data_IF_501149451928
#
_entry.id   IF_501149451928
#
_cell.length_a   1.000
_cell.length_b   1.000
_cell.length_c   1.000
_cell.angle_alpha   90.00
_cell.angle_beta   90.00
_cell.angle_gamma   90.00
#
_symmetry.space_group_name_H-M   'P 1'
#
loop_
_entity.id
_entity.type
_entity.pdbx_description
1 polymer ?
#
# COMPACT_ATOMS: atom_id res chain seq x y z
N UNK A 1 6.44 -34.41 -10.43
CA UNK A 1 7.95 -34.74 -9.57
C UNK A 1 8.79 -33.49 -10.59
N UNK A 2 9.54 -32.63 -9.47
CA UNK A 2 10.03 -31.55 -9.88
C UNK A 2 11.51 -32.32 -10.96
N UNK A 3 12.37 -31.21 -11.72
CA UNK A 3 13.05 -31.93 -12.00
C UNK A 3 14.04 -31.75 -10.88
N UNK A 4 15.92 -31.98 -11.46
CA UNK A 4 17.14 -31.82 -10.71
C UNK A 4 17.00 -30.47 -10.49
N UNK A 5 17.16 -29.32 -11.47
CA UNK A 5 16.81 -27.99 -11.41
C UNK A 5 15.62 -27.30 -10.65
N UNK A 6 14.57 -27.87 -10.53
CA UNK A 6 13.58 -27.21 -10.18
C UNK A 6 13.56 -27.38 -8.16
N UNK A 7 14.27 -28.66 -8.24
CA UNK A 7 14.78 -28.46 -6.68
C UNK A 7 15.83 -27.66 -5.93
N UNK A 8 16.81 -27.79 -6.75
CA UNK A 8 18.09 -26.66 -6.68
C UNK A 8 17.40 -25.11 -6.45
N UNK A 9 16.46 -24.95 -7.51
CA UNK A 9 15.90 -23.21 -7.70
C UNK A 9 15.36 -23.65 -6.44
N UNK A 10 13.97 -23.94 -5.61
CA UNK A 10 13.53 -24.38 -4.70
C UNK A 10 14.06 -23.93 -3.29
N UNK A 11 15.13 -24.70 -3.40
CA UNK A 11 15.98 -24.89 -2.04
C UNK A 11 16.94 -23.40 -1.83
N UNK A 12 17.16 -22.94 -2.94
CA UNK A 12 17.83 -21.59 -3.06
C UNK A 12 17.03 -20.44 -2.73
N UNK A 13 15.72 -20.34 -3.03
CA UNK A 13 14.44 -19.78 -2.62
C UNK A 13 13.88 -20.05 -1.23
N UNK A 14 14.05 -21.21 -0.83
CA UNK A 14 13.49 -21.28 0.23
C UNK A 14 14.76 -20.75 1.61
N UNK A 15 16.28 -20.87 1.25
CA UNK A 15 17.35 -20.43 2.01
C UNK A 15 17.30 -18.81 2.14
N UNK A 16 16.99 -18.28 0.95
CA UNK A 16 16.77 -16.69 0.53
C UNK A 16 15.65 -16.08 1.36
N UNK A 17 14.50 -16.78 1.72
CA UNK A 17 13.08 -16.72 2.61
C UNK A 17 13.81 -16.65 4.07
N UNK A 18 14.09 -17.89 4.33
CA UNK A 18 14.83 -17.99 6.16
C UNK A 18 15.64 -17.13 6.42
N UNK A 19 16.76 -16.46 5.41
CA UNK A 19 17.23 -15.48 6.04
C UNK A 19 16.76 -14.49 6.00
N UNK A 20 15.61 -13.90 5.04
CA UNK A 20 14.90 -12.43 4.98
C UNK A 20 14.29 -12.71 6.60
N UNK A 21 13.48 -13.58 7.03
CA UNK A 21 12.70 -13.83 7.88
C UNK A 21 13.48 -13.52 9.31
N UNK A 22 14.23 -14.16 9.45
CA UNK A 22 15.71 -14.25 10.59
C UNK A 22 15.71 -12.75 11.13
N UNK A 23 16.45 -11.83 9.60
CA UNK A 23 16.57 -10.43 9.73
C UNK A 23 15.33 -9.90 9.99
N UNK A 24 14.43 -9.69 9.63
CA UNK A 24 13.22 -9.22 10.28
C UNK A 24 12.85 -9.34 11.59
N UNK A 25 13.01 -10.70 12.08
CA UNK A 25 12.78 -10.97 13.49
C UNK A 25 13.56 -10.12 14.53
N UNK A 26 14.93 -9.94 14.04
CA UNK A 26 15.47 -8.97 14.62
C UNK A 26 15.37 -7.33 14.47
N UNK A 27 14.99 -7.05 13.38
CA UNK A 27 14.58 -5.66 13.20
C UNK A 27 13.28 -5.18 13.66
N UNK A 28 12.29 -6.14 13.87
CA UNK A 28 10.98 -6.11 14.15
C UNK A 28 10.63 -6.37 15.82
N UNK A 29 11.80 -6.85 16.40
CA UNK A 29 11.41 -7.04 17.75
C UNK A 29 10.50 -6.06 18.41
N UNK A 30 11.16 -4.80 18.53
CA UNK A 30 10.68 -3.86 19.66
C UNK A 30 9.12 -3.83 19.32
N UNK A 31 8.59 -3.66 17.90
CA UNK A 31 7.20 -3.45 17.36
C UNK A 31 6.45 -4.60 17.65
N UNK A 32 7.31 -6.17 17.55
CA UNK A 32 6.38 -6.96 17.63
C UNK A 32 5.92 -7.34 19.27
N UNK A 33 6.88 -6.55 20.18
CA UNK A 33 7.34 -6.46 22.15
C UNK A 33 5.87 -5.59 21.66
N UNK A 34 5.55 -4.00 21.07
CA UNK A 34 4.53 -3.63 21.51
C UNK A 34 3.10 -4.15 21.13
N UNK A 35 3.50 -4.52 20.20
CA UNK A 35 1.73 -5.03 19.37
C UNK A 35 1.76 -6.12 19.96
N UNK A 36 2.37 -7.51 20.89
CA UNK A 36 1.93 -7.85 21.55
C UNK A 36 1.15 -7.39 23.15
N UNK A 37 1.87 -6.34 23.53
CA UNK A 37 1.56 -5.27 24.58
C UNK A 37 -0.13 -4.97 24.29
N UNK A 38 -0.04 -4.84 23.25
CA UNK A 38 -1.50 -4.58 22.70
C UNK A 38 -2.62 -5.01 22.34
N UNK A 39 -1.91 -6.83 22.76
CA UNK A 39 -3.48 -7.78 22.50
C UNK A 39 -2.80 -8.41 21.24
N UNK A 40 -2.00 -7.82 19.96
CA UNK A 40 -1.60 -8.47 18.60
C UNK A 40 0.20 -8.96 19.00
N UNK A 41 -0.74 -10.41 18.21
CA UNK A 41 0.47 -11.48 18.58
C UNK A 41 1.17 -12.09 17.16
N UNK A 42 2.00 -11.47 16.56
CA UNK A 42 2.83 -11.82 15.33
C UNK A 42 3.91 -12.66 15.57
N UNK A 43 4.13 -13.42 14.94
CA UNK A 43 5.17 -14.04 14.71
C UNK A 43 6.23 -12.89 13.45
N UNK A 44 5.64 -12.25 12.43
CA UNK A 44 6.45 -11.07 11.90
C UNK A 44 4.88 -9.92 11.34
N UNK A 45 5.53 -8.81 11.42
CA UNK A 45 4.79 -7.73 10.88
C UNK A 45 4.13 -8.21 10.10
N UNK A 46 4.89 -8.67 8.27
CA UNK A 46 4.82 -8.79 7.49
C UNK A 46 3.27 -9.50 7.07
N UNK A 47 2.92 -9.96 8.24
CA UNK A 47 1.53 -11.11 8.18
C UNK A 47 0.16 -10.04 8.07
N UNK A 48 0.68 -8.91 8.69
CA UNK A 48 -0.36 -8.52 9.50
C UNK A 48 -1.80 -7.85 8.68
N UNK A 49 -1.05 -7.37 7.47
CA UNK A 49 -2.00 -6.78 6.29
C UNK A 49 -3.02 -8.03 6.02
N UNK A 50 -2.46 -9.26 6.01
CA UNK A 50 -3.38 -10.08 5.96
C UNK A 50 -4.59 -10.45 6.60
N UNK A 51 -4.28 -9.87 7.58
CA UNK A 51 -5.66 -10.08 9.06
C UNK A 51 -6.74 -9.53 9.10
N UNK A 52 -7.98 -9.60 9.59
CA UNK A 52 -8.61 -8.72 9.40
C UNK A 52 -8.32 -7.05 10.15
N UNK A 53 -8.87 -6.38 9.93
CA UNK A 53 -8.70 -4.65 9.88
C UNK A 53 -9.26 -4.74 11.54
N UNK A 54 -10.54 -5.25 11.15
CA UNK A 54 -10.89 -5.30 13.17
C UNK A 54 -9.72 -5.70 14.52
N UNK A 55 -9.09 -6.42 14.06
CA UNK A 55 -8.36 -7.28 15.08
C UNK A 55 -7.42 -6.35 15.41
N UNK A 56 -7.23 -5.38 14.95
CA UNK A 56 -5.62 -4.91 15.24
C UNK A 56 -5.87 -3.06 14.95
N UNK A 57 -6.70 -2.66 14.79
CA UNK A 57 -7.42 -1.31 14.27
C UNK A 57 -7.10 -0.46 15.79
N UNK A 58 -6.73 -0.88 16.87
CA UNK A 58 -6.80 -0.60 18.44
C UNK A 58 -5.26 -0.01 18.29
N UNK A 59 -4.30 -0.37 17.54
CA UNK A 59 -3.28 -0.50 17.56
C UNK A 59 -2.52 0.37 16.45
N UNK A 60 -2.88 0.85 15.57
CA UNK A 60 -2.78 2.16 14.42
C UNK A 60 -1.89 3.31 14.98
N UNK A 61 -1.85 3.72 16.33
CA UNK A 61 -1.05 4.69 16.87
C UNK A 61 0.48 4.35 17.14
N UNK A 62 0.58 2.29 17.04
CA UNK A 62 1.65 1.66 16.94
C UNK A 62 2.30 1.89 15.31
N UNK A 63 1.45 1.68 14.98
CA UNK A 63 1.78 1.50 13.74
C UNK A 63 2.40 2.83 12.90
N UNK A 64 1.87 4.06 13.05
CA UNK A 64 2.17 5.16 12.79
C UNK A 64 3.55 5.53 13.14
N UNK A 65 3.63 5.37 14.13
CA UNK A 65 5.08 6.09 14.95
C UNK A 65 6.04 4.99 14.29
N UNK A 66 6.04 3.68 14.36
CA UNK A 66 6.84 2.60 13.40
C UNK A 66 6.91 2.82 12.30
N UNK A 67 6.36 3.60 11.50
CA UNK A 67 6.79 3.97 9.72
C UNK A 67 8.30 5.38 9.91
N UNK A 68 8.07 5.42 10.91
CA UNK A 68 9.11 6.82 11.22
C UNK A 68 10.60 6.01 11.38
N UNK A 69 10.77 5.03 12.02
CA UNK A 69 11.70 3.90 12.02
C UNK A 69 12.51 3.77 10.99
N UNK A 70 13.92 3.31 10.98
CA UNK A 70 15.02 3.11 9.94
C UNK A 70 15.29 1.41 9.71
N UNK A 71 13.82 1.00 9.45
CA UNK A 71 13.09 -0.25 8.91
C UNK A 71 13.58 -0.36 7.85
N UNK A 72 13.57 -1.90 7.13
CA UNK A 72 13.60 -2.17 5.79
C UNK A 72 12.03 -1.68 4.72
N UNK A 73 12.83 -1.64 3.76
CA UNK A 73 11.29 -1.44 2.89
C UNK A 73 10.57 -2.31 2.79
N UNK A 74 10.77 -3.70 3.30
CA UNK A 74 9.88 -4.50 3.45
C UNK A 74 8.74 -4.25 4.62
N UNK A 75 9.43 -4.38 5.98
CA UNK A 75 8.72 -4.10 7.26
C UNK A 75 7.76 -2.89 7.36
N UNK A 76 8.40 -1.59 6.13
CA UNK A 76 7.56 -0.22 6.19
C UNK A 76 6.50 -0.76 5.20
N UNK A 77 6.41 -1.06 4.13
CA UNK A 77 5.29 -1.23 3.14
C UNK A 77 4.53 -2.20 3.77
N UNK A 78 5.12 -3.60 5.11
CA UNK A 78 3.81 -3.89 5.57
C UNK A 78 2.96 -3.17 6.48
N UNK A 79 3.53 -2.63 7.10
CA UNK A 79 3.42 -1.24 8.26
C UNK A 79 2.30 -0.19 7.58
N UNK A 80 2.78 0.86 6.25
CA UNK A 80 1.88 0.86 5.31
C UNK A 80 0.97 -0.19 5.24
N UNK A 81 0.66 -0.70 4.41
CA UNK A 81 -0.18 -1.62 3.92
C UNK A 81 -1.56 -1.78 5.00
N UNK A 82 -0.81 -1.99 6.25
CA UNK A 82 -1.55 -2.76 7.31
C UNK A 82 -2.04 -1.31 8.07
N UNK A 83 -2.29 0.19 7.56
CA UNK A 83 -2.99 1.02 7.62
C UNK A 83 -4.00 1.61 6.59
N UNK A 84 -4.24 0.62 5.23
CA UNK A 84 -4.73 0.54 5.04
C UNK A 84 -6.38 0.53 4.80
N UNK A 85 -6.92 1.23 5.57
CA UNK A 85 -8.11 1.69 6.08
C UNK A 85 -8.78 2.93 6.61
N UNK A 86 -9.94 2.91 6.56
CA UNK A 86 -10.41 4.68 7.06
C UNK A 86 -10.43 4.73 8.62
N UNK A 87 -10.05 4.18 9.35
CA UNK A 87 -9.94 4.67 10.48
C UNK A 87 -8.25 5.02 10.72
N UNK A 88 -7.45 5.03 9.76
CA UNK A 88 -6.40 5.45 9.70
C UNK A 88 -5.95 7.07 8.97
N UNK A 89 -7.37 7.43 9.10
CA UNK A 89 -7.79 9.34 8.54
C UNK A 89 -6.85 10.09 9.42
N UNK A 90 -6.67 9.91 10.70
CA UNK A 90 -6.12 10.83 11.72
C UNK A 90 -4.59 10.75 11.06
N UNK A 91 -4.03 9.75 10.93
CA UNK A 91 -2.34 9.61 9.77
C UNK A 91 -2.55 10.31 8.47
N UNK A 92 -3.56 10.96 8.05
CA UNK A 92 -3.41 11.16 6.41
C UNK A 92 -2.63 12.06 6.01
N UNK A 93 -2.25 12.83 6.84
CA UNK A 93 -1.03 14.15 6.26
C UNK A 93 0.34 13.43 6.65
N UNK A 94 0.80 12.38 7.69
CA UNK A 94 1.73 11.95 8.20
C UNK A 94 2.49 10.76 6.73
N UNK A 95 1.38 10.08 6.19
CA UNK A 95 1.37 9.41 5.05
C UNK A 95 1.29 9.86 4.19
N UNK A 96 0.83 11.45 3.77
CA UNK A 96 1.18 12.10 2.51
C UNK A 96 2.47 12.31 2.43
N UNK A 97 3.02 12.97 3.98
CA UNK A 97 4.03 13.31 3.76
C UNK A 97 5.72 12.38 3.67
N UNK A 98 4.91 11.02 3.92
CA UNK A 98 6.16 10.00 3.66
C UNK A 98 5.83 9.61 2.16
N UNK A 99 4.53 9.50 1.75
CA UNK A 99 4.37 9.19 0.47
C UNK A 99 5.16 10.11 -0.94
N UNK A 100 5.22 11.50 -0.67
CA UNK A 100 5.84 12.32 -1.58
C UNK A 100 7.79 12.46 -1.57
N UNK A 101 7.94 11.77 -0.56
CA UNK A 101 9.39 11.42 -0.11
C UNK A 101 9.88 10.25 -0.92
N UNK A 102 8.91 9.35 -1.35
CA UNK A 102 9.40 7.84 -2.13
C UNK A 102 9.46 8.77 -3.31
N UNK A 103 11.11 7.69 -4.15
CA UNK A 103 11.02 7.61 -5.18
C UNK A 103 10.14 7.04 -6.41
N UNK A 104 10.02 8.06 -7.76
CA UNK A 104 9.23 7.29 -8.46
C UNK A 104 9.23 5.91 -9.35
N UNK A 105 10.54 5.62 -8.75
CA UNK A 105 10.87 3.78 -9.52
C UNK A 105 11.39 3.38 -8.20
N UNK A 106 10.09 2.48 -7.43
CA UNK A 106 11.54 1.93 -6.37
C UNK A 106 12.04 0.16 -7.46
N UNK A 107 13.12 -0.58 -6.56
CA UNK A 107 13.46 -1.61 -7.05
C UNK A 107 12.44 -2.96 -7.51
N UNK A 108 12.47 -3.54 -8.29
CA UNK A 108 10.95 -4.02 -8.89
C UNK A 108 11.61 -5.52 -7.40
N UNK A 109 12.62 -5.88 -7.22
CA UNK A 109 12.87 -7.28 -5.85
C UNK A 109 12.46 -6.83 -4.63
N UNK A 110 12.44 -5.77 -4.15
CA UNK A 110 11.91 -5.15 -3.48
C UNK A 110 10.70 -4.57 -2.90
N UNK A 111 10.14 -4.84 -1.87
CA UNK A 111 8.60 -4.47 -1.05
C UNK A 111 8.49 -3.45 -1.33
N UNK A 112 7.54 -2.79 -2.02
CA UNK A 112 7.99 -1.28 -2.77
C UNK A 112 6.40 -0.61 -1.47
N UNK A 113 7.17 0.32 -0.51
CA UNK A 113 6.93 1.06 0.78
C UNK A 113 6.26 1.98 0.05
N UNK A 114 6.10 2.96 -1.40
CA UNK A 114 5.17 4.14 -2.04
C UNK A 114 4.21 2.99 -1.64
N UNK A 115 3.70 1.70 -2.77
CA UNK A 115 2.83 1.30 -3.04
C UNK A 115 2.19 1.09 -1.50
N UNK A 116 2.48 0.47 -0.08
CA UNK A 116 1.81 0.40 0.67
C UNK A 116 1.20 1.68 1.20
N UNK A 117 2.36 2.79 1.25
CA UNK A 117 1.54 4.24 1.48
C UNK A 117 0.04 5.10 0.66
N UNK A 118 0.07 4.47 -0.84
CA UNK A 118 -0.37 4.69 -2.11
C UNK A 118 -2.05 3.96 -1.52
N UNK A 119 -2.09 2.64 -1.06
CA UNK A 119 -2.81 1.71 -0.79
C UNK A 119 -3.60 2.73 0.83
N UNK A 120 -2.79 2.94 1.63
CA UNK A 120 -3.04 3.40 3.28
C UNK A 120 -3.75 4.94 2.71
N UNK A 121 -3.06 5.99 2.06
CA UNK A 121 -3.84 7.15 1.45
C UNK A 121 -5.16 6.88 0.71
N UNK A 122 -5.34 5.87 -0.21
CA UNK A 122 -6.63 5.69 -0.82
C UNK A 122 -7.51 5.15 0.35
N UNK A 123 -6.77 4.39 1.03
CA UNK A 123 -8.43 4.09 2.01
C UNK A 123 -8.39 4.59 3.19
N UNK A 124 -7.57 5.78 3.23
CA UNK A 124 -7.43 6.68 4.63
C UNK A 124 -8.02 7.85 4.28
N UNK A 125 -8.74 8.04 2.76
CA UNK A 125 -9.17 9.69 3.16
C UNK A 125 -10.38 10.25 3.20
N UNK A 126 -10.49 11.42 3.78
CA UNK A 126 -11.16 11.64 4.53
C UNK A 126 -12.19 12.92 3.81
N UNK A 127 -13.46 12.29 3.65
CA UNK A 127 -13.50 13.41 2.36
C UNK A 127 -13.78 14.77 2.31
N UNK A 128 -12.98 15.86 3.48
CA UNK A 128 -12.87 16.90 3.31
C UNK A 128 -11.61 16.91 2.44
N UNK A 129 -10.80 16.22 2.26
CA UNK A 129 -9.79 16.11 1.33
C UNK A 129 -9.56 15.02 0.37
N UNK A 130 -10.31 15.06 -0.16
CA UNK A 130 -10.58 14.49 -1.45
C UNK A 130 -9.93 15.09 -3.09
N UNK A 131 -10.24 16.59 -2.54
CA UNK A 131 -9.44 17.54 -3.62
C UNK A 131 -7.93 17.10 -3.24
N UNK A 132 -7.25 17.07 -2.29
CA UNK A 132 -5.77 17.25 -2.16
C UNK A 132 -5.89 15.59 -2.65
N UNK A 133 -6.12 14.58 -2.85
CA UNK A 133 -6.11 13.28 -3.51
C UNK A 133 -6.32 13.44 -4.43
N UNK A 134 -6.71 14.46 -5.64
CA UNK A 134 -6.80 14.58 -6.92
C UNK A 134 -5.81 15.32 -7.07
N UNK A 135 -5.03 16.30 -6.03
CA UNK A 135 -3.78 16.85 -6.66
C UNK A 135 -2.50 15.79 -6.58
N UNK A 136 -2.68 14.81 -5.72
CA UNK A 136 -1.26 13.77 -5.27
C UNK A 136 -1.70 12.62 -6.68
N UNK A 137 -3.59 12.43 -7.20
CA UNK A 137 -3.14 11.73 -8.59
C UNK A 137 -2.75 12.53 -9.55
N UNK A 138 -2.72 13.59 -9.99
CA UNK A 138 -1.82 14.72 -10.75
C UNK A 138 -0.58 14.87 -11.01
N UNK A 139 -0.15 14.80 -9.79
CA UNK A 139 1.07 15.40 -9.36
C UNK A 139 2.18 14.14 -10.21
N UNK A 140 3.20 14.51 -11.80
CA UNK A 140 4.00 13.38 -11.97
C UNK A 140 5.21 13.13 -11.29
N UNK A 141 5.75 12.08 -11.10
CA UNK A 141 6.92 11.88 -10.44
C UNK A 141 6.49 10.75 -8.85
N UNK A 142 5.62 11.03 -8.61
CA UNK A 142 4.70 9.99 -7.43
C UNK A 142 4.56 8.68 -8.09
N UNK A 143 5.04 7.45 -7.19
CA UNK A 143 4.90 6.13 -7.63
C UNK A 143 3.32 5.46 -7.15
N UNK A 144 3.18 4.85 -8.13
CA UNK A 144 1.72 4.03 -7.67
C UNK A 144 0.47 4.91 -7.60
N UNK A 145 0.63 5.91 -8.47
CA UNK A 145 -0.61 6.97 -8.48
C UNK A 145 -1.92 6.27 -8.80
N UNK A 146 -2.00 5.36 -9.36
CA UNK A 146 -3.09 4.45 -9.68
C UNK A 146 -3.93 4.21 -8.96
N UNK A 147 -3.23 3.23 -7.91
CA UNK A 147 -3.87 3.02 -6.59
C UNK A 147 -4.41 4.01 -5.60
N UNK A 148 -4.37 5.47 -6.17
CA UNK A 148 -5.05 6.31 -5.59
C UNK A 148 -6.50 6.64 -5.91
N UNK A 149 -6.44 6.14 -7.16
CA UNK A 149 -7.87 6.36 -7.89
C UNK A 149 -8.86 6.27 -7.17
N UNK A 150 -8.96 4.65 -6.22
CA UNK A 150 -10.51 4.13 -5.42
C UNK A 150 -11.22 4.79 -5.20
N UNK A 151 -11.02 6.37 -4.18
CA UNK A 151 -12.01 6.99 -3.45
C UNK A 151 -12.75 7.79 -4.77
N UNK A 152 -12.22 8.36 -5.39
CA UNK A 152 -12.74 8.90 -7.25
C UNK A 152 -13.50 7.76 -7.70
N UNK A 153 -13.00 6.61 -8.12
CA UNK A 153 -13.95 5.84 -8.81
C UNK A 153 -15.18 5.63 -7.88
N UNK A 154 -15.31 5.67 -6.89
CA UNK A 154 -16.53 5.09 -6.14
C UNK A 154 -17.48 6.36 -6.29
N UNK A 155 -16.92 7.31 -6.46
CA UNK A 155 -17.72 8.47 -6.15
C UNK A 155 -18.43 9.37 -7.90
N UNK A 156 -17.63 8.84 -8.62
CA UNK A 156 -17.73 9.85 -10.19
C UNK A 156 -19.40 9.81 -10.42
N UNK A 157 -19.68 8.81 -10.32
CA UNK A 157 -21.61 8.24 -10.81
C UNK A 157 -22.14 9.52 -10.09
N UNK A 158 -21.49 10.15 -8.91
CA UNK A 158 -22.28 11.34 -8.23
C UNK A 158 -21.79 12.59 -8.19
N UNK A 159 -20.59 12.65 -8.59
CA UNK A 159 -19.75 14.16 -8.69
C UNK A 159 -19.35 14.31 -10.34
N UNK A 160 -19.85 15.10 -10.83
CA UNK A 160 -19.59 15.45 -12.31
C UNK A 160 -17.93 15.92 -12.25
N UNK A 161 -17.50 16.41 -10.89
CA UNK A 161 -15.70 16.67 -11.39
C UNK A 161 -14.96 15.42 -11.58
N UNK A 162 -15.62 14.28 -10.79
CA UNK A 162 -14.59 13.07 -10.63
C UNK A 162 -15.16 12.53 -11.92
N UNK A 163 -16.37 12.49 -12.46
CA UNK A 163 -16.51 12.17 -13.67
C UNK A 163 -15.42 12.65 -14.68
N UNK A 164 -15.53 14.31 -14.83
CA UNK A 164 -14.52 14.46 -15.64
C UNK A 164 -13.14 13.86 -15.17
N UNK A 165 -12.62 14.22 -14.24
CA UNK A 165 -11.09 13.58 -14.10
C UNK A 165 -10.45 11.98 -14.66
N UNK A 166 -11.68 11.30 -14.53
CA UNK A 166 -12.07 9.64 -14.81
C UNK A 166 -11.56 9.88 -16.32
N UNK A 167 -12.66 10.88 -17.03
CA UNK A 167 -12.29 11.00 -18.16
C UNK A 167 -10.98 11.50 -18.85
N UNK A 168 -10.59 12.56 -18.41
CA UNK A 168 -9.06 13.15 -18.07
C UNK A 168 -8.34 12.03 -18.60
N UNK A 169 -8.12 11.61 -17.59
CA UNK A 169 -6.91 10.08 -17.12
C UNK A 169 -7.44 9.12 -17.82
N UNK A 170 -8.54 9.02 -18.91
CA UNK A 170 -8.42 7.56 -18.91
C UNK A 170 -7.45 7.36 -20.45
N UNK A 171 -7.02 8.23 -20.86
CA UNK A 171 -6.16 8.48 -21.80
C UNK A 171 -4.19 8.44 -21.53
N UNK A 172 -4.29 8.60 -20.28
CA UNK A 172 -2.90 9.18 -19.75
C UNK A 172 -2.60 7.58 -19.44
N UNK A 173 -0.92 7.25 -20.36
CA UNK A 173 -0.61 6.02 -19.97
C UNK A 173 -0.07 5.25 -18.61
N UNK A 174 -0.22 5.82 -17.69
CA UNK A 174 -0.06 5.36 -16.13
C UNK A 174 -1.45 4.81 -15.97
N UNK A 175 -2.71 5.63 -16.33
CA UNK A 175 -3.60 5.13 -15.51
C UNK A 175 -5.14 4.51 -16.12
N UNK A 176 -4.60 4.50 -17.74
CA UNK A 176 -5.01 4.10 -18.91
C UNK A 176 -6.25 2.73 -18.59
N UNK A 177 -4.83 1.96 -18.03
CA UNK A 177 -5.17 0.22 -18.39
C UNK A 177 -5.93 -0.17 -17.05
N UNK A 178 -5.39 0.73 -15.87
CA UNK A 178 -6.53 0.52 -14.50
C UNK A 178 -8.05 0.92 -15.15
N UNK A 179 -8.09 2.05 -15.67
CA UNK A 179 -9.68 2.57 -16.04
C UNK A 179 -10.09 2.24 -16.33
N UNK A 180 -9.71 1.14 -18.08
CA UNK A 180 -10.45 0.31 -18.92
C UNK A 180 -10.96 -0.78 -18.24
N UNK A 181 -10.17 -1.52 -17.16
CA UNK A 181 -11.00 -2.66 -16.53
C UNK A 181 -12.15 -2.49 -15.21
N UNK A 182 -12.56 -1.06 -15.51
CA UNK A 182 -13.40 -0.68 -14.77
C UNK A 182 -14.72 -0.96 -15.43
N UNK A 183 -16.42 -1.50 -14.50
CA UNK A 183 -17.85 -1.81 -15.38
C UNK A 183 -18.37 -0.53 -16.06
N UNK A 184 -18.66 0.19 -16.95
CA UNK A 184 -19.45 0.74 -17.94
C UNK A 184 -18.45 1.67 -18.55
N UNK A 185 -17.09 1.47 -18.33
CA UNK A 185 -15.51 1.97 -19.09
C UNK A 185 -15.39 1.31 -20.24
N UNK A 186 -15.24 0.19 -20.01
CA UNK A 186 -15.27 -1.05 -21.81
C UNK A 186 -15.55 -0.55 -22.63
N UNK A 187 -14.71 -0.08 -23.69
CA UNK A 187 -15.02 0.03 -25.29
C UNK A 187 -16.11 -1.57 -25.89
N UNK A 188 -16.96 -1.09 -25.85
CA UNK A 188 -17.78 -2.21 -26.87
C UNK A 188 -17.06 -2.49 -28.09
N UNK A 189 -16.31 -3.88 -28.79
CA UNK A 189 -15.74 -4.31 -29.28
C UNK A 189 -16.96 -4.42 -30.17
N UNK A 190 -16.60 -3.66 -31.00
CA UNK A 190 -17.40 -3.64 -32.28
C UNK A 190 -16.60 -4.64 -33.22
#
# INVERSE_FOLDING_TARGET
MLTPEGRARREAQDERIKKRIEGFRVEQRELLDELAAAGVSLEIVNDLPNWPSSDYVHTLPILARHLHRPYSQGTLASLARSMGMKEAAPYWDELVTLYRQQPEKSDPDVSDFGMGLAVAISASVPPSRLDELVELIKTPGLPNRVLLLGPIQRRRSRNRKYAELIEELRHDPVFSREIQRWKGMRRKSH
#
